data_IF_241388567392
#
_entry.id   IF_241388567392
#
_cell.length_a   1.000
_cell.length_b   1.000
_cell.length_c   1.000
_cell.angle_alpha   90.00
_cell.angle_beta   90.00
_cell.angle_gamma   90.00
#
_symmetry.space_group_name_H-M   'P 1'
#
loop_
_entity.id
_entity.type
_entity.pdbx_description
1 polymer ?
#
# COMPACT_ATOMS: atom_id res chain seq x y z
N UNK A 1 -29.03 -5.49 -36.26
CA UNK A 1 -27.55 -4.69 -35.77
C UNK A 1 -26.75 -6.06 -35.48
N UNK A 2 -25.59 -6.11 -36.24
CA UNK A 2 -24.42 -7.49 -36.67
C UNK A 2 -23.37 -6.51 -36.08
N UNK A 3 -22.38 -7.47 -34.99
CA UNK A 3 -21.21 -7.57 -34.55
C UNK A 3 -20.50 -8.93 -35.17
N UNK A 4 -19.28 -8.86 -35.85
CA UNK A 4 -18.40 -9.63 -36.23
C UNK A 4 -16.75 -9.21 -35.82
N UNK A 5 -16.07 -10.04 -35.95
CA UNK A 5 -14.95 -10.11 -35.80
C UNK A 5 -13.99 -10.77 -36.98
N UNK A 6 -12.97 -10.27 -37.13
CA UNK A 6 -11.90 -10.90 -37.77
C UNK A 6 -10.57 -10.98 -37.54
N UNK A 7 -10.24 -11.97 -37.33
CA UNK A 7 -8.60 -12.19 -37.20
C UNK A 7 -7.84 -11.64 -38.08
N UNK A 8 -6.88 -10.67 -38.09
CA UNK A 8 -6.02 -10.62 -38.57
C UNK A 8 -4.87 -10.90 -38.38
N UNK A 9 -4.18 -11.30 -37.56
CA UNK A 9 -2.89 -12.39 -37.12
C UNK A 9 -3.47 -13.32 -36.14
N UNK A 10 -2.86 -13.69 -35.48
CA UNK A 10 -2.73 -14.40 -34.60
C UNK A 10 -2.99 -13.76 -32.70
N UNK A 11 -2.52 -12.45 -32.91
CA UNK A 11 -2.66 -11.72 -31.64
C UNK A 11 -3.62 -10.44 -32.12
N UNK A 12 -3.90 -10.47 -33.01
CA UNK A 12 -4.91 -8.63 -33.44
C UNK A 12 -5.85 -9.44 -34.40
N UNK A 13 -7.35 -8.43 -33.85
CA UNK A 13 -8.47 -8.87 -34.55
C UNK A 13 -9.25 -7.37 -35.25
N UNK A 14 -9.99 -7.28 -36.43
CA UNK A 14 -10.74 -6.78 -36.31
C UNK A 14 -12.38 -6.60 -36.17
N UNK A 15 -12.71 -5.60 -35.31
CA UNK A 15 -14.16 -5.70 -34.76
C UNK A 15 -15.01 -4.71 -35.20
N UNK A 16 -15.70 -5.59 -36.20
CA UNK A 16 -16.94 -4.56 -37.01
C UNK A 16 -18.38 -4.27 -36.08
N UNK A 17 -18.48 -3.49 -36.25
CA UNK A 17 -20.24 -2.94 -35.52
C UNK A 17 -21.11 -2.21 -36.51
N UNK A 18 -22.16 -3.32 -36.95
CA UNK A 18 -23.43 -2.58 -37.74
C UNK A 18 -24.29 -2.16 -37.03
N UNK A 19 -24.94 -0.59 -37.06
CA UNK A 19 -26.12 -0.10 -36.60
C UNK A 19 -26.73 0.24 -37.55
N UNK A 20 -27.71 -0.36 -37.53
CA UNK A 20 -29.17 0.07 -38.28
C UNK A 20 -29.80 1.00 -37.21
N UNK A 21 -30.54 1.59 -38.34
CA UNK A 21 -31.91 2.80 -37.79
C UNK A 21 -32.52 2.47 -37.05
N UNK A 22 -33.33 0.59 -37.49
CA UNK A 22 -34.07 0.32 -36.60
C UNK A 22 -33.87 -0.52 -34.69
N UNK A 23 -32.38 0.00 -34.88
CA UNK A 23 -31.51 -0.62 -33.43
C UNK A 23 -31.83 0.31 -32.96
N UNK A 24 -31.76 1.78 -32.65
CA UNK A 24 -31.59 2.70 -31.94
C UNK A 24 -32.75 3.95 -32.19
N UNK A 25 -33.91 4.00 -33.14
CA UNK A 25 -35.14 5.12 -33.15
C UNK A 25 -35.91 4.90 -32.18
N UNK A 26 -35.90 3.98 -31.67
CA UNK A 26 -36.98 3.62 -30.24
C UNK A 26 -36.18 4.74 -29.29
N UNK A 27 -34.75 4.28 -28.72
CA UNK A 27 -34.43 5.13 -27.88
C UNK A 27 -34.28 6.45 -28.26
N UNK A 28 -33.77 7.31 -29.51
CA UNK A 28 -33.76 8.38 -29.69
C UNK A 28 -34.73 8.42 -29.84
N UNK A 29 -36.23 8.55 -30.16
CA UNK A 29 -37.53 9.00 -29.60
C UNK A 29 -37.97 9.12 -28.60
N UNK A 30 -37.65 8.31 -27.67
CA UNK A 30 -37.99 8.32 -25.83
C UNK A 30 -37.12 8.96 -25.56
N UNK A 31 -35.67 8.99 -25.41
CA UNK A 31 -34.79 10.23 -25.01
C UNK A 31 -35.59 11.71 -25.76
N UNK A 32 -36.23 12.15 -26.97
CA UNK A 32 -36.34 12.95 -27.72
C UNK A 32 -37.85 13.86 -26.92
N UNK A 33 -38.37 12.95 -26.48
CA UNK A 33 -39.91 12.82 -25.71
C UNK A 33 -39.70 13.49 -23.99
N UNK A 34 -38.71 13.04 -23.33
CA UNK A 34 -38.41 13.62 -22.04
C UNK A 34 -37.74 14.93 -21.70
N UNK A 35 -36.59 15.39 -23.48
CA UNK A 35 -36.48 16.37 -23.70
C UNK A 35 -37.13 17.50 -24.02
N UNK A 36 -38.11 17.01 -24.91
CA UNK A 36 -39.56 17.90 -24.85
C UNK A 36 -40.18 18.19 -23.38
N UNK A 37 -40.19 17.31 -22.60
CA UNK A 37 -41.34 17.56 -21.45
C UNK A 37 -40.41 18.60 -20.72
N UNK A 38 -39.02 18.75 -20.73
CA UNK A 38 -38.12 19.65 -19.89
C UNK A 38 -37.98 20.50 -20.66
N UNK A 39 -37.71 20.84 -21.80
CA UNK A 39 -37.36 21.61 -22.75
C UNK A 39 -38.01 23.24 -22.48
N UNK A 40 -37.06 24.55 -22.28
CA UNK A 40 -38.04 25.73 -21.57
C UNK A 40 -37.48 26.68 -23.16
N UNK A 41 -38.34 26.73 -23.95
CA UNK A 41 -38.03 27.15 -25.33
C UNK A 41 -39.21 28.63 -25.45
N UNK A 42 -38.34 30.04 -25.30
CA UNK A 42 -39.06 31.19 -25.49
C UNK A 42 -40.57 31.12 -26.68
N UNK A 43 -41.39 31.48 -26.02
CA UNK A 43 -42.82 31.63 -26.78
C UNK A 43 -44.02 29.96 -26.77
N UNK A 44 -42.93 29.16 -26.02
CA UNK A 44 -43.63 27.47 -25.81
C UNK A 44 -43.49 27.46 -24.38
N UNK A 45 -45.29 26.94 -23.64
CA UNK A 45 -45.39 26.13 -22.72
C UNK A 45 -44.16 25.35 -22.20
N UNK A 46 -44.22 24.74 -21.49
CA UNK A 46 -43.31 23.91 -21.14
C UNK A 46 -43.89 22.48 -21.27
N UNK A 47 -43.22 21.87 -21.97
CA UNK A 47 -43.31 19.96 -22.62
C UNK A 47 -44.76 20.36 -23.73
N UNK A 48 -44.97 21.35 -23.97
CA UNK A 48 -45.84 21.92 -25.39
C UNK A 48 -44.78 22.54 -26.49
N UNK A 49 -43.86 21.99 -26.54
CA UNK A 49 -42.93 22.52 -28.12
C UNK A 49 -42.93 21.02 -29.09
N UNK A 50 -42.86 22.08 -30.29
CA UNK A 50 -43.18 21.20 -31.11
C UNK A 50 -42.43 19.57 -31.55
N UNK A 51 -42.23 18.46 -31.32
CA UNK A 51 -41.33 17.86 -31.71
C UNK A 51 -40.40 17.98 -32.83
N UNK A 52 -40.97 18.94 -33.83
CA UNK A 52 -40.33 18.91 -35.05
C UNK A 52 -38.73 19.71 -34.73
N UNK A 53 -39.22 20.94 -33.45
CA UNK A 53 -38.31 21.46 -33.34
C UNK A 53 -37.36 21.07 -32.40
N UNK A 54 -38.02 20.24 -31.20
CA UNK A 54 -36.86 19.33 -30.59
C UNK A 54 -35.71 18.45 -31.36
N UNK A 55 -36.56 17.62 -32.62
CA UNK A 55 -35.62 16.79 -33.26
C UNK A 55 -34.53 17.82 -34.00
N UNK A 56 -34.96 19.16 -34.14
CA UNK A 56 -33.85 20.21 -34.92
C UNK A 56 -33.18 20.70 -34.34
N UNK A 57 -32.95 20.80 -32.92
CA UNK A 57 -32.02 21.10 -31.37
C UNK A 57 -31.14 20.30 -30.86
N UNK A 58 -31.94 19.17 -30.82
CA UNK A 58 -31.11 17.82 -30.12
C UNK A 58 -30.95 16.61 -30.57
N UNK A 59 -31.98 16.46 -32.18
CA UNK A 59 -31.48 14.92 -32.67
C UNK A 59 -30.49 14.07 -32.71
N UNK A 60 -29.64 15.58 -33.51
CA UNK A 60 -28.48 14.78 -33.73
C UNK A 60 -27.75 14.86 -32.64
N UNK A 61 -27.31 15.28 -31.81
CA UNK A 61 -26.38 15.13 -30.27
C UNK A 61 -27.33 13.38 -29.24
N UNK A 62 -28.63 13.58 -29.67
CA UNK A 62 -29.70 12.18 -28.90
C UNK A 62 -28.76 11.17 -29.67
N UNK A 63 -28.84 11.33 -30.66
CA UNK A 63 -28.91 10.23 -31.78
C UNK A 63 -27.09 9.63 -31.80
N UNK A 64 -26.37 10.81 -31.46
CA UNK A 64 -24.74 10.58 -31.52
C UNK A 64 -24.33 9.20 -30.03
N UNK A 65 -25.56 10.03 -29.20
CA UNK A 65 -24.95 9.67 -27.75
C UNK A 65 -25.89 7.63 -27.43
N UNK A 66 -26.98 7.63 -28.27
CA UNK A 66 -27.70 6.90 -27.88
C UNK A 66 -27.26 5.96 -29.16
N UNK A 67 -26.75 5.82 -30.24
CA UNK A 67 -25.86 5.13 -30.93
C UNK A 67 -24.12 4.77 -30.16
N UNK A 68 -23.51 5.73 -29.71
CA UNK A 68 -22.41 5.14 -28.89
C UNK A 68 -22.97 4.34 -28.06
N UNK A 69 -24.10 4.40 -26.97
CA UNK A 69 -24.42 3.94 -26.01
C UNK A 69 -24.59 2.24 -26.30
N UNK A 70 -25.34 2.35 -27.63
CA UNK A 70 -25.55 1.26 -27.63
C UNK A 70 -24.03 0.14 -28.40
N UNK A 71 -23.36 0.77 -29.05
CA UNK A 71 -21.89 0.24 -29.53
C UNK A 71 -21.43 -0.10 -28.86
N UNK A 72 -21.19 0.69 -27.75
CA UNK A 72 -20.29 0.06 -26.53
C UNK A 72 -21.07 -0.76 -26.18
N UNK A 73 -22.29 -0.92 -25.64
CA UNK A 73 -23.53 -2.33 -24.83
C UNK A 73 -22.88 -3.70 -25.92
N UNK A 74 -22.59 -3.69 -27.34
CA UNK A 74 -22.47 -4.42 -28.12
C UNK A 74 -21.44 -5.07 -27.83
N UNK A 75 -20.36 -3.73 -28.52
CA UNK A 75 -18.53 -4.49 -28.18
C UNK A 75 -18.67 -5.56 -27.06
N UNK A 76 -19.31 -4.83 -25.53
CA UNK A 76 -18.93 -5.60 -24.45
C UNK A 76 -19.34 -6.35 -24.70
N UNK A 77 -20.80 -6.89 -24.83
CA UNK A 77 -21.69 -7.87 -25.32
C UNK A 77 -21.24 -9.15 -26.05
N UNK A 78 -20.81 -8.85 -27.08
CA UNK A 78 -19.91 -9.69 -28.28
C UNK A 78 -18.07 -10.08 -27.73
N UNK A 79 -17.67 -9.39 -26.68
CA UNK A 79 -16.81 -10.06 -26.36
C UNK A 79 -16.71 -10.75 -24.82
N UNK A 80 -17.85 -10.74 -24.08
CA UNK A 80 -18.15 -11.61 -23.31
C UNK A 80 -18.67 -13.05 -23.87
N UNK A 81 -19.60 -12.76 -24.54
CA UNK A 81 -20.19 -13.86 -25.27
C UNK A 81 -19.49 -14.91 -26.21
N UNK A 82 -18.33 -14.15 -26.70
CA UNK A 82 -17.39 -14.81 -27.20
C UNK A 82 -16.16 -15.51 -26.76
N UNK A 83 -15.93 -14.70 -25.42
CA UNK A 83 -15.06 -14.82 -24.21
C UNK A 83 -13.63 -14.57 -25.24
N UNK A 84 -13.70 -13.41 -25.88
CA UNK A 84 -12.39 -13.26 -26.71
C UNK A 84 -11.77 -11.98 -25.31
N UNK A 85 -10.13 -12.95 -25.66
CA UNK A 85 -9.02 -12.42 -24.63
C UNK A 85 -9.01 -11.33 -25.38
N UNK A 86 -8.89 -10.12 -24.98
CA UNK A 86 -8.48 -9.07 -25.49
C UNK A 86 -7.52 -8.23 -24.26
N UNK A 87 -6.51 -7.62 -24.66
CA UNK A 87 -6.01 -7.07 -24.04
C UNK A 87 -5.96 -5.65 -24.12
N UNK A 88 -5.99 -4.87 -23.14
CA UNK A 88 -6.66 -3.39 -23.01
C UNK A 88 -8.15 -3.03 -23.43
N UNK A 89 -8.09 -1.75 -24.29
CA UNK A 89 -9.47 -1.20 -24.84
C UNK A 89 -9.83 -1.42 -26.49
N UNK A 90 -10.43 -1.93 -27.19
CA UNK A 90 -10.73 -1.18 -28.61
C UNK A 90 -10.69 -0.12 -28.88
N UNK A 91 -9.64 -0.14 -29.86
CA UNK A 91 -9.08 1.09 -30.77
C UNK A 91 -9.98 1.21 -31.92
N UNK A 92 -10.41 2.41 -31.90
CA UNK A 92 -11.12 2.50 -33.85
C UNK A 92 -9.82 2.60 -34.66
N UNK A 93 -10.34 1.93 -35.49
CA UNK A 93 -9.70 1.79 -36.67
C UNK A 93 -9.60 2.90 -37.60
N UNK A 94 -8.68 3.11 -38.27
CA UNK A 94 -8.09 5.19 -38.53
C UNK A 94 -8.08 4.97 -40.05
N UNK A 95 -7.86 3.90 -40.28
CA UNK A 95 -8.00 3.11 -41.81
C UNK A 95 -9.30 2.94 -42.48
N UNK A 96 -10.33 2.28 -41.64
CA UNK A 96 -11.47 2.08 -41.89
C UNK A 96 -12.57 2.10 -42.00
N UNK A 97 -12.36 3.35 -40.42
CA UNK A 97 -13.22 4.01 -39.95
C UNK A 97 -14.00 4.86 -40.91
N UNK A 98 -15.22 5.23 -41.41
CA UNK A 98 -15.72 6.15 -42.38
C UNK A 98 -15.86 7.03 -41.39
N UNK A 99 -15.84 8.57 -41.86
CA UNK A 99 -16.33 9.92 -41.64
C UNK A 99 -17.97 9.37 -41.01
N UNK A 100 -18.23 9.83 -39.99
CA UNK A 100 -19.59 9.32 -39.49
C UNK A 100 -20.52 10.99 -39.53
N UNK A 101 -21.68 11.15 -40.22
CA UNK A 101 -22.24 12.27 -40.37
C UNK A 101 -23.74 11.46 -40.03
N UNK A 102 -24.07 12.31 -38.52
CA UNK A 102 -25.43 11.82 -38.19
C UNK A 102 -26.17 12.71 -39.06
N UNK A 103 -26.21 13.56 -39.92
CA UNK A 103 -27.44 14.52 -40.51
C UNK A 103 -27.71 13.90 -41.35
N UNK A 104 -27.20 12.60 -42.42
CA UNK A 104 -27.42 12.25 -43.60
C UNK A 104 -27.14 10.80 -43.81
N UNK A 105 -26.33 10.03 -42.56
CA UNK A 105 -26.37 8.61 -42.13
C UNK A 105 -27.67 8.33 -41.18
N UNK A 106 -27.99 7.15 -41.71
CA UNK A 106 -29.03 6.38 -40.47
C UNK A 106 -29.36 4.96 -40.31
N UNK A 107 -27.41 4.33 -40.88
CA UNK A 107 -26.60 3.26 -40.43
C UNK A 107 -25.51 3.60 -40.38
N UNK A 108 -24.90 2.94 -39.46
CA UNK A 108 -23.24 3.60 -39.09
C UNK A 108 -22.35 1.87 -38.79
N UNK A 109 -21.56 1.75 -39.31
CA UNK A 109 -20.38 1.17 -39.19
C UNK A 109 -19.00 1.54 -38.48
N UNK A 110 -18.87 0.97 -37.24
CA UNK A 110 -18.05 0.89 -36.72
C UNK A 110 -16.81 0.09 -36.64
N UNK A 111 -15.25 0.21 -36.86
CA UNK A 111 -14.30 -0.72 -36.97
C UNK A 111 -13.87 -0.68 -35.87
N UNK A 112 -13.37 -1.47 -35.18
CA UNK A 112 -11.98 -1.54 -34.11
C UNK A 112 -11.03 -2.31 -34.43
N UNK A 113 -9.89 -1.94 -33.75
CA UNK A 113 -8.62 -2.93 -33.48
C UNK A 113 -8.67 -3.47 -32.36
N UNK A 114 -8.23 -4.66 -32.30
CA UNK A 114 -8.82 -5.52 -30.80
C UNK A 114 -7.33 -6.38 -31.00
N UNK A 115 -6.78 -5.79 -29.87
CA UNK A 115 -5.03 -6.63 -29.57
C UNK A 115 -5.74 -7.94 -28.64
N UNK A 116 -5.42 -8.98 -28.83
CA UNK A 116 -5.66 -10.42 -28.50
C UNK A 116 -4.93 -11.18 -27.42
N UNK A 117 -5.08 -11.57 -26.98
CA UNK A 117 -3.76 -12.45 -25.67
C UNK A 117 -3.62 -13.44 -26.67
N UNK A 118 -1.86 -13.58 -26.87
CA UNK A 118 -1.38 -14.65 -27.30
C UNK A 118 -1.60 -16.08 -26.74
N UNK A 119 -1.83 -17.06 -27.51
CA UNK A 119 -1.67 -18.51 -27.08
C UNK A 119 -0.91 -19.02 -26.19
N UNK A 120 -0.72 -19.96 -25.11
CA UNK A 120 0.01 -19.81 -24.43
C UNK A 120 -0.14 -20.93 -23.68
N UNK A 121 0.72 -21.93 -23.10
CA UNK A 121 -0.23 -23.00 -21.45
C UNK A 121 1.31 -22.45 -20.70
N UNK A 122 0.23 -22.14 -19.30
CA UNK A 122 1.07 -22.09 -18.38
C UNK A 122 0.79 -23.55 -17.61
N UNK A 123 2.02 -24.27 -16.66
CA UNK A 123 1.78 -25.20 -15.94
C UNK A 123 2.60 -25.24 -15.30
N UNK A 124 2.45 -25.86 -14.01
CA UNK A 124 3.61 -26.22 -12.72
C UNK A 124 2.57 -27.85 -12.61
N UNK A 125 3.74 -28.40 -12.48
CA UNK A 125 3.81 -29.67 -11.86
C UNK A 125 4.48 -30.32 -10.64
N UNK A 126 4.75 -31.81 -10.34
CA UNK A 126 5.64 -32.12 -9.39
C UNK A 126 7.05 -32.50 -10.20
N UNK A 127 7.08 -32.12 -11.02
CA UNK A 127 8.64 -32.29 -11.97
C UNK A 127 8.84 -30.75 -11.93
N UNK A 128 8.49 -29.43 -11.86
CA UNK A 128 8.93 -28.59 -11.43
C UNK A 128 9.32 -28.30 -9.86
N UNK A 129 10.83 -28.26 -9.90
CA UNK A 129 11.40 -28.05 -8.59
C UNK A 129 11.62 -26.75 -8.45
N UNK A 130 11.32 -25.64 -7.15
CA UNK A 130 11.14 -24.65 -6.99
C UNK A 130 11.95 -24.57 -5.53
N UNK A 131 12.73 -23.93 -5.20
CA UNK A 131 13.58 -23.31 -4.14
C UNK A 131 12.24 -22.37 -3.50
N UNK A 132 12.45 -22.64 -1.97
CA UNK A 132 11.51 -21.92 -0.67
C UNK A 132 12.44 -22.15 0.28
N UNK A 133 12.31 -20.98 0.52
CA UNK A 133 13.28 -20.38 1.41
C UNK A 133 12.83 -19.92 3.20
N UNK A 134 13.15 -20.57 3.69
CA UNK A 134 12.85 -20.39 5.21
C UNK A 134 13.51 -20.08 6.04
N UNK A 135 13.30 -18.51 7.09
CA UNK A 135 14.58 -17.68 7.46
C UNK A 135 14.58 -18.40 9.26
N UNK A 136 16.10 -18.49 9.62
CA UNK A 136 15.90 -19.31 10.66
C UNK A 136 15.68 -18.05 12.04
N UNK A 137 15.11 -18.16 12.61
CA UNK A 137 14.74 -17.35 13.63
C UNK A 137 16.13 -17.73 15.24
N UNK A 138 16.91 -16.63 14.96
CA UNK A 138 18.07 -16.59 16.39
C UNK A 138 17.40 -16.42 17.49
N UNK A 139 18.31 -16.70 18.48
CA UNK A 139 18.09 -16.76 19.78
C UNK A 139 18.02 -15.52 20.36
N UNK A 140 18.98 -14.68 19.35
CA UNK A 140 19.25 -12.72 19.51
C UNK A 140 18.40 -12.51 19.29
N UNK A 141 17.20 -12.87 18.35
CA UNK A 141 16.09 -12.08 17.38
C UNK A 141 14.69 -12.22 19.01
N UNK A 142 14.99 -13.26 19.30
CA UNK A 142 13.64 -13.84 20.48
C UNK A 142 14.13 -12.86 21.62
N UNK A 143 15.74 -12.81 22.20
CA UNK A 143 15.95 -11.98 23.19
C UNK A 143 16.09 -10.53 22.99
N UNK A 144 16.04 -9.73 21.82
CA UNK A 144 16.28 -8.60 22.04
C UNK A 144 14.30 -8.48 21.57
N UNK A 145 13.26 -9.17 20.89
CA UNK A 145 12.07 -8.64 21.22
C UNK A 145 11.41 -9.02 22.89
N UNK A 146 12.25 -9.73 23.50
CA UNK A 146 12.21 -10.27 25.02
C UNK A 146 12.30 -8.70 25.97
N UNK A 147 13.29 -8.63 25.51
CA UNK A 147 14.08 -7.23 25.87
C UNK A 147 12.89 -5.86 25.73
N UNK A 148 12.50 -6.04 24.51
CA UNK A 148 11.71 -4.51 24.07
C UNK A 148 10.69 -4.60 24.70
N UNK A 149 9.61 -5.93 25.19
CA UNK A 149 8.84 -6.22 25.70
C UNK A 149 8.71 -5.89 27.01
N UNK A 150 10.25 -6.55 27.50
CA UNK A 150 10.41 -6.10 29.06
C UNK A 150 10.39 -4.40 29.55
N UNK A 151 11.06 -3.49 28.57
CA UNK A 151 11.44 -2.00 28.74
C UNK A 151 9.90 -1.51 28.23
N UNK A 152 9.12 -1.74 27.58
CA UNK A 152 7.99 -1.23 27.07
C UNK A 152 7.24 -1.09 28.22
N UNK A 153 7.27 -2.26 29.46
CA UNK A 153 6.52 -2.52 30.41
C UNK A 153 7.37 -2.01 31.32
N UNK A 154 8.67 -1.13 31.54
CA UNK A 154 9.32 -0.46 32.95
C UNK A 154 8.80 0.21 33.59
N UNK A 155 8.84 -0.25 34.69
CA UNK A 155 8.36 0.72 36.00
C UNK A 155 8.91 1.81 35.73
N UNK A 156 9.09 2.71 36.49
CA UNK A 156 9.52 4.28 36.73
C UNK A 156 10.29 3.90 38.53
N UNK A 157 11.07 4.19 38.67
CA UNK A 157 11.46 4.30 40.21
C UNK A 157 13.02 5.17 40.51
N UNK A 158 12.34 6.18 41.70
CA UNK A 158 13.45 6.92 42.31
C UNK A 158 14.50 6.57 42.79
N UNK A 159 15.57 7.00 42.07
CA UNK A 159 16.81 6.42 42.78
C UNK A 159 17.42 7.53 42.93
N UNK A 160 18.62 7.41 43.84
CA UNK A 160 19.84 8.72 44.84
C UNK A 160 20.85 8.52 43.93
N UNK A 161 21.62 8.34 42.86
CA UNK A 161 22.64 8.12 41.95
C UNK A 161 22.09 7.51 40.41
N UNK A 162 22.72 8.78 39.54
CA UNK A 162 22.31 8.57 38.06
C UNK A 162 22.96 7.22 37.54
N UNK A 163 22.50 6.43 36.52
CA UNK A 163 23.13 5.65 35.78
C UNK A 163 22.48 5.87 34.25
N UNK A 164 23.28 5.74 33.31
CA UNK A 164 22.71 5.94 31.51
C UNK A 164 21.59 5.35 31.24
N UNK A 165 20.78 6.22 31.08
CA UNK A 165 19.06 6.50 30.21
C UNK A 165 18.32 6.66 31.55
N UNK A 166 18.90 6.75 32.83
CA UNK A 166 17.85 7.98 34.15
C UNK A 166 17.66 9.30 33.52
N UNK A 167 16.17 9.54 33.70
CA UNK A 167 15.71 10.24 33.91
C UNK A 167 15.91 11.55 34.63
N UNK A 168 16.47 12.86 34.42
CA UNK A 168 16.77 13.82 35.79
C UNK A 168 15.23 14.65 35.83
N UNK A 169 15.22 15.01 36.59
CA UNK A 169 14.46 16.62 37.16
C UNK A 169 14.71 16.94 38.23
N UNK A 170 14.88 18.56 38.01
CA UNK A 170 15.46 19.01 38.74
C UNK A 170 15.41 21.04 38.15
N UNK A 171 15.69 22.03 39.04
CA UNK A 171 15.50 23.16 38.80
C UNK A 171 17.07 24.03 37.68
N UNK A 172 16.70 24.39 36.82
CA UNK A 172 17.81 24.74 36.20
C UNK A 172 17.63 26.45 35.81
N UNK A 173 18.69 26.58 35.97
CA UNK A 173 18.74 28.33 36.40
C UNK A 173 20.30 28.99 35.32
N UNK A 174 20.12 29.56 34.69
CA UNK A 174 20.86 30.12 33.95
C UNK A 174 22.13 31.28 34.11
N UNK A 175 23.85 30.95 34.08
CA UNK A 175 24.44 31.17 34.97
C UNK A 175 24.70 32.19 33.98
N UNK A 176 25.25 34.12 35.14
CA UNK A 176 26.30 34.70 34.63
C UNK A 176 27.74 34.28 34.09
N UNK A 177 28.59 35.04 33.84
CA UNK A 177 30.10 35.25 33.23
C UNK A 177 30.64 35.07 34.64
N UNK A 178 30.31 34.96 35.77
CA UNK A 178 31.29 35.20 37.19
C UNK A 178 30.63 33.52 37.73
N UNK A 179 29.94 32.57 37.37
CA UNK A 179 29.09 31.74 37.56
C UNK A 179 27.84 31.51 38.66
N UNK A 180 27.37 33.04 38.84
CA UNK A 180 26.23 32.73 39.30
C UNK A 180 25.05 32.44 39.14
N UNK A 181 23.79 32.54 39.80
CA UNK A 181 22.67 32.95 38.63
C UNK A 181 22.41 34.08 38.69
N UNK A 182 22.01 34.02 37.02
CA UNK A 182 22.19 35.52 36.39
C UNK A 182 20.67 36.08 36.75
N UNK A 183 20.98 37.10 37.14
CA UNK A 183 19.22 38.18 37.41
C UNK A 183 18.64 38.34 36.53
N UNK A 184 17.50 37.71 36.01
CA UNK A 184 16.58 37.98 35.10
C UNK A 184 16.38 36.83 34.18
N UNK A 185 17.46 35.95 34.41
CA UNK A 185 18.00 34.94 33.50
C UNK A 185 16.95 33.93 33.03
N UNK A 186 17.05 32.82 32.35
CA UNK A 186 15.89 31.87 32.32
C UNK A 186 16.33 30.88 33.51
N UNK A 187 14.91 30.52 34.14
CA UNK A 187 14.93 30.01 35.25
C UNK A 187 13.88 29.04 35.10
N UNK A 188 14.09 27.41 34.87
CA UNK A 188 12.89 26.36 34.49
C UNK A 188 12.89 24.82 35.89
N UNK A 189 11.50 25.81 36.59
CA UNK A 189 11.54 24.76 37.80
C UNK A 189 10.84 23.10 37.09
N UNK A 190 11.36 22.23 37.92
CA UNK A 190 11.16 20.96 37.64
C UNK A 190 11.50 20.18 35.55
N UNK A 191 12.76 20.92 35.47
CA UNK A 191 13.30 20.73 34.29
C UNK A 191 13.33 19.69 34.41
N UNK A 192 13.41 19.00 33.02
CA UNK A 192 13.31 17.32 33.29
C UNK A 192 14.49 16.86 31.67
N UNK A 193 15.40 15.96 31.83
CA UNK A 193 16.47 16.21 30.46
C UNK A 193 16.50 14.20 31.37
N UNK A 194 17.50 13.67 29.42
CA UNK A 194 18.08 12.62 29.99
C UNK A 194 19.63 12.94 29.35
N UNK A 195 20.50 13.03 29.93
CA UNK A 195 21.94 12.96 29.46
C UNK A 195 22.62 12.22 28.54
N UNK A 196 21.42 11.10 28.75
CA UNK A 196 22.16 9.71 27.52
C UNK A 196 22.14 10.43 25.92
N UNK A 197 20.78 11.56 25.66
CA UNK A 197 20.64 12.05 24.39
C UNK A 197 21.55 13.49 24.44
N UNK A 198 22.59 13.45 25.03
CA UNK A 198 23.41 14.77 25.14
C UNK A 198 24.32 13.98 23.82
N UNK A 199 24.47 14.48 22.86
CA UNK A 199 25.58 14.54 21.38
C UNK A 199 26.86 15.19 22.00
N UNK A 200 26.95 15.69 22.82
CA UNK A 200 28.67 16.05 23.02
C UNK A 200 29.09 15.14 24.50
N UNK A 201 30.03 14.24 24.65
CA UNK A 201 30.23 13.20 25.64
C UNK A 201 31.34 14.04 26.42
N UNK A 202 31.43 14.96 26.23
CA UNK A 202 32.25 16.06 27.31
C UNK A 202 30.75 16.95 28.67
N UNK A 203 30.08 16.97 27.71
CA UNK A 203 28.72 17.71 28.70
C UNK A 203 28.09 16.49 29.27
N UNK A 204 28.17 15.13 28.56
CA UNK A 204 28.14 14.47 28.81
C UNK A 204 27.91 13.43 30.19
N UNK A 205 29.49 13.65 30.65
CA UNK A 205 30.22 13.10 31.75
C UNK A 205 30.37 13.81 32.42
N UNK A 206 30.03 15.07 32.71
CA UNK A 206 29.34 15.67 33.84
C UNK A 206 28.55 15.47 34.65
N UNK A 207 27.30 14.02 34.06
CA UNK A 207 26.39 13.64 34.42
C UNK A 207 26.52 12.50 34.93
N UNK A 208 27.69 11.89 34.59
CA UNK A 208 28.26 10.49 34.71
C UNK A 208 27.79 9.83 36.40
N UNK A 209 28.39 10.74 37.34
CA UNK A 209 28.27 11.14 39.00
C UNK A 209 27.26 11.51 39.90
N UNK A 210 25.98 11.98 38.79
CA UNK A 210 25.18 12.88 39.59
C UNK A 210 24.36 11.82 40.57
N UNK A 211 24.34 12.68 41.29
CA UNK A 211 23.90 12.36 42.69
C UNK A 211 22.24 13.18 43.04
N UNK A 212 21.29 12.70 43.45
CA UNK A 212 20.31 13.51 44.31
C UNK A 212 20.90 14.73 45.15
N UNK A 213 20.00 16.01 44.51
CA UNK A 213 20.83 17.49 45.65
C UNK A 213 22.14 18.00 44.91
N UNK A 214 22.83 16.91 43.79
CA UNK A 214 24.23 18.05 43.62
C UNK A 214 23.35 19.12 42.77
N UNK A 215 24.41 19.93 42.20
CA UNK A 215 23.84 20.93 41.71
C UNK A 215 25.72 20.82 40.18
N UNK A 216 25.13 20.52 39.04
CA UNK A 216 25.88 20.41 38.45
C UNK A 216 25.62 21.24 37.24
N UNK A 217 27.15 22.03 36.56
CA UNK A 217 27.12 23.28 35.67
C UNK A 217 27.39 22.77 34.19
N UNK A 218 26.43 22.50 33.44
CA UNK A 218 26.62 22.54 31.91
C UNK A 218 26.22 23.59 30.90
N UNK A 219 26.86 23.48 29.57
CA UNK A 219 26.17 24.16 28.51
C UNK A 219 24.76 23.31 27.93
N UNK A 220 23.84 23.80 27.94
CA UNK A 220 22.89 23.21 26.85
C UNK A 220 22.86 23.19 25.80
N UNK A 221 23.37 24.58 25.00
CA UNK A 221 23.50 24.58 23.48
C UNK A 221 25.20 23.55 23.13
N UNK A 222 26.15 23.54 24.18
CA UNK A 222 26.86 22.48 23.19
C UNK A 222 26.61 21.03 23.83
N UNK A 223 25.55 20.86 24.81
CA UNK A 223 25.28 19.56 25.20
C UNK A 223 23.96 18.70 23.96
N UNK A 224 23.63 20.12 23.06
CA UNK A 224 22.75 19.09 22.42
C UNK A 224 23.02 19.61 20.45
N UNK A 225 24.41 20.05 20.71
CA UNK A 225 24.71 20.64 19.66
C UNK A 225 23.53 21.83 18.45
N UNK A 226 22.97 22.58 19.69
CA UNK A 226 22.52 23.26 18.92
C UNK A 226 21.18 23.58 18.73
N UNK A 227 20.99 22.13 18.74
CA UNK A 227 19.26 21.60 18.68
C UNK A 227 18.35 22.46 19.04
N UNK A 228 18.15 23.21 18.23
CA UNK A 228 16.46 24.09 18.84
C UNK A 228 15.42 23.66 19.23
N UNK A 229 14.88 22.18 18.99
CA UNK A 229 14.14 21.60 19.64
C UNK A 229 13.98 21.32 20.86
N UNK A 230 14.88 20.38 21.15
CA UNK A 230 15.63 19.85 22.48
C UNK A 230 15.80 21.11 23.58
N UNK A 231 16.65 22.49 23.34
CA UNK A 231 16.79 23.49 23.77
C UNK A 231 15.62 24.25 24.01
N UNK A 232 14.97 24.44 23.32
CA UNK A 232 13.30 25.10 23.47
C UNK A 232 12.68 24.29 24.43
N UNK A 233 12.88 23.06 24.21
CA UNK A 233 11.65 22.24 25.21
C UNK A 233 12.64 22.02 27.09
N UNK A 234 13.68 22.23 27.00
CA UNK A 234 14.02 21.80 28.04
C UNK A 234 14.31 23.43 28.57
N UNK A 235 14.49 24.17 27.99
CA UNK A 235 14.90 25.84 28.54
C UNK A 235 13.64 26.29 28.81
N UNK A 236 12.20 25.93 28.21
CA UNK A 236 11.07 26.66 28.21
C UNK A 236 10.97 28.08 27.67
N UNK A 237 11.80 28.07 26.17
CA UNK A 237 12.00 29.00 25.59
C UNK A 237 11.49 29.24 24.11
N UNK A 238 11.22 30.29 23.43
CA UNK A 238 11.29 30.28 22.13
C UNK A 238 11.96 29.63 21.23
N UNK A 239 11.87 28.70 20.34
CA UNK A 239 12.86 28.39 19.06
C UNK A 239 13.67 29.66 18.56
N UNK A 240 13.04 30.85 18.20
CA UNK A 240 13.75 31.96 17.45
C UNK A 240 14.73 32.40 19.04
N UNK A 241 15.09 32.58 20.19
CA UNK A 241 15.59 33.04 21.63
C UNK A 241 16.81 31.70 21.41
N UNK A 242 16.87 30.18 21.17
CA UNK A 242 17.76 29.48 21.12
C UNK A 242 18.75 29.98 21.03
N UNK A 243 18.82 30.43 19.69
CA UNK A 243 20.42 30.77 19.31
C UNK A 243 20.97 31.99 19.67
N UNK A 244 20.69 32.59 20.79
CA UNK A 244 21.54 33.50 21.24
C UNK A 244 21.41 32.78 22.76
N UNK A 245 21.14 31.57 23.44
CA UNK A 245 21.23 30.80 24.44
C UNK A 245 22.82 29.79 24.43
N UNK A 246 23.88 30.87 25.23
CA UNK A 246 25.28 30.24 24.82
C UNK A 246 25.79 29.72 26.14
N UNK A 247 25.04 31.07 27.17
CA UNK A 247 25.56 30.50 28.58
C UNK A 247 25.42 29.27 29.01
N UNK A 248 26.26 29.00 30.03
CA UNK A 248 25.91 27.76 31.58
C UNK A 248 24.94 27.92 32.08
N UNK A 249 24.82 26.83 32.46
CA UNK A 249 23.33 27.07 33.59
C UNK A 249 23.60 25.84 34.46
N UNK A 250 23.01 26.10 35.67
CA UNK A 250 23.42 25.62 37.02
C UNK A 250 22.33 24.49 37.16
N UNK A 251 22.02 23.08 37.14
CA UNK A 251 21.28 22.06 37.31
C UNK A 251 21.05 21.55 38.90
N UNK A 252 20.05 21.49 39.53
CA UNK A 252 20.02 21.07 40.91
C UNK A 252 19.46 20.09 40.63
N UNK A 253 19.71 19.25 40.55
CA UNK A 253 19.17 17.48 40.84
C UNK A 253 18.32 17.07 41.76
N UNK A 254 17.02 17.58 41.73
CA UNK A 254 15.77 16.74 42.94
C UNK A 254 15.27 15.72 42.68
N UNK A 255 15.72 15.30 41.58
CA UNK A 255 14.84 13.55 41.17
C UNK A 255 15.68 12.70 40.29
N UNK A 256 16.13 11.26 40.52
CA UNK A 256 16.66 10.67 39.40
C UNK A 256 15.20 9.72 39.54
N UNK A 257 14.87 9.22 38.28
CA UNK A 257 14.27 8.46 37.92
C UNK A 257 14.56 7.25 36.65
N UNK A 258 14.74 5.86 37.21
CA UNK A 258 15.34 4.45 36.75
C UNK A 258 13.93 3.97 35.65
N UNK A 259 13.77 3.66 34.59
CA UNK A 259 13.22 2.93 33.67
C UNK A 259 13.48 1.09 34.42
N UNK A 260 13.32 0.60 34.93
CA UNK A 260 13.72 -0.79 35.53
C UNK A 260 12.71 -1.54 34.53
N UNK A 261 13.05 -2.13 33.63
CA UNK A 261 12.41 -3.42 33.07
C UNK A 261 11.38 -4.15 33.65
N UNK A 262 10.42 -4.53 33.12
CA UNK A 262 9.72 -5.22 33.99
C UNK A 262 10.24 -6.93 33.79
N UNK A 263 10.33 -7.98 35.25
CA UNK A 263 10.65 -9.19 35.36
C UNK A 263 10.17 -10.12 34.09
N UNK A 264 10.68 -11.02 33.85
CA UNK A 264 9.77 -11.73 32.97
C UNK A 264 9.15 -12.88 33.80
N UNK A 265 7.86 -12.01 34.20
CA UNK A 265 7.01 -13.10 34.88
C UNK A 265 5.73 -12.66 34.24
N UNK A 266 4.56 -13.44 34.95
CA UNK A 266 3.32 -13.70 34.43
C UNK A 266 2.37 -12.57 34.46
N UNK A 267 3.12 -11.12 35.27
CA UNK A 267 2.30 -10.05 34.59
C UNK A 267 2.60 -9.54 33.36
N UNK A 268 4.04 -9.45 33.01
CA UNK A 268 4.22 -9.11 31.71
C UNK A 268 3.90 -10.37 30.87
N UNK A 269 3.63 -11.57 30.90
CA UNK A 269 3.50 -12.19 30.20
C UNK A 269 1.44 -12.38 29.61
N UNK A 270 1.09 -12.21 30.66
CA UNK A 270 -0.40 -11.08 30.57
C UNK A 270 -0.46 -10.25 29.82
N UNK A 271 0.11 -9.00 30.00
CA UNK A 271 0.23 -8.03 29.35
C UNK A 271 0.37 -8.17 27.86
N UNK A 272 1.29 -9.01 27.66
CA UNK A 272 2.08 -9.17 25.75
C UNK A 272 0.74 -10.10 25.34
N UNK A 273 0.62 -11.22 26.18
CA UNK A 273 -0.50 -11.98 25.48
C UNK A 273 -1.65 -12.45 25.51
N UNK A 274 -1.57 -11.80 26.55
CA UNK A 274 -3.84 -11.65 27.25
C UNK A 274 -3.23 -12.80 28.67
N UNK A 275 -4.05 -12.79 29.47
CA UNK A 275 -4.38 -13.40 30.76
C UNK A 275 -4.33 -14.82 30.57
N UNK A 276 -3.28 -15.47 31.11
CA UNK A 276 -3.38 -17.68 31.39
C UNK A 276 -2.77 -17.77 30.04
N UNK A 277 -2.13 -17.03 28.80
CA UNK A 277 -2.17 -17.30 27.60
C UNK A 277 -1.24 -18.08 27.50
N UNK A 278 -0.05 -17.38 28.79
CA UNK A 278 1.07 -18.10 28.75
C UNK A 278 1.67 -18.50 30.56
N UNK A 279 2.13 -19.38 30.63
CA UNK A 279 2.70 -19.71 32.40
C UNK A 279 3.78 -19.63 32.34
N UNK A 280 4.80 -19.54 31.38
CA UNK A 280 6.19 -19.68 32.03
C UNK A 280 7.28 -19.16 30.87
N UNK A 281 8.31 -18.60 31.35
CA UNK A 281 9.34 -18.05 30.72
C UNK A 281 9.40 -19.21 29.11
N UNK A 282 9.38 -20.32 29.05
CA UNK A 282 9.86 -20.95 28.13
C UNK A 282 8.81 -21.00 27.03
N UNK A 283 7.47 -20.81 27.32
CA UNK A 283 6.41 -20.65 26.70
C UNK A 283 6.47 -19.37 25.98
N UNK A 284 6.68 -17.96 26.94
CA UNK A 284 6.47 -16.68 26.67
C UNK A 284 7.63 -16.88 25.33
N UNK A 285 8.93 -17.06 25.25
CA UNK A 285 9.78 -17.04 24.15
C UNK A 285 8.97 -17.95 23.46
N UNK A 286 9.21 -19.19 23.48
CA UNK A 286 8.49 -20.02 22.52
C UNK A 286 7.15 -19.39 20.88
N UNK A 287 6.28 -18.45 22.26
CA UNK A 287 5.05 -17.30 21.30
C UNK A 287 6.13 -16.48 20.74
N UNK A 288 7.36 -15.86 21.08
CA UNK A 288 8.03 -14.83 20.43
C UNK A 288 8.54 -15.80 18.64
N UNK A 289 9.42 -16.50 19.67
CA UNK A 289 9.77 -17.55 18.11
C UNK A 289 8.63 -17.61 17.09
N UNK A 290 7.58 -18.37 17.06
CA UNK A 290 6.51 -18.72 16.55
C UNK A 290 6.02 -17.49 15.84
N UNK A 291 5.83 -15.92 16.35
CA UNK A 291 5.42 -15.27 15.50
C UNK A 291 6.49 -14.25 15.13
N UNK A 292 8.16 -13.94 15.35
CA UNK A 292 9.19 -14.19 14.26
C UNK A 292 8.66 -14.72 13.20
N UNK A 293 8.97 -16.16 13.47
CA UNK A 293 8.57 -17.14 12.08
C UNK A 293 7.44 -16.62 11.39
N UNK A 294 6.09 -16.68 11.88
CA UNK A 294 4.91 -16.41 11.27
C UNK A 294 5.35 -15.02 10.39
N UNK A 295 6.22 -13.95 11.10
CA UNK A 295 6.42 -12.42 10.12
C UNK A 295 6.91 -13.19 8.83
N UNK A 296 8.51 -13.80 9.15
CA UNK A 296 9.18 -14.61 8.28
C UNK A 296 8.47 -15.29 7.36
N UNK A 297 7.43 -16.25 7.44
CA UNK A 297 6.02 -16.86 6.42
C UNK A 297 6.11 -15.93 5.35
N UNK A 298 5.71 -15.01 5.75
CA UNK A 298 5.15 -13.56 4.65
C UNK A 298 6.06 -13.48 3.65
N UNK A 299 8.09 -12.97 3.99
CA UNK A 299 8.46 -12.80 3.70
C UNK A 299 8.99 -13.82 2.32
N UNK A 300 9.07 -15.10 2.96
CA UNK A 300 9.29 -16.45 2.79
C UNK A 300 8.05 -16.49 1.07
N UNK A 301 7.09 -16.48 1.41
CA UNK A 301 6.17 -16.53 0.35
C UNK A 301 6.16 -16.11 -0.55
N UNK A 302 6.16 -14.38 -0.01
CA UNK A 302 6.71 -13.46 -1.06
C UNK A 302 7.76 -13.79 -2.44
N UNK A 303 9.19 -13.84 -1.75
CA UNK A 303 10.09 -14.69 -2.73
C UNK A 303 9.97 -15.88 -3.29
N UNK A 304 8.75 -16.52 -2.69
CA UNK A 304 8.67 -17.89 -3.57
C UNK A 304 8.11 -17.66 -4.61
N UNK A 305 7.00 -16.42 -4.29
CA UNK A 305 6.27 -16.08 -5.87
C UNK A 305 7.25 -15.33 -6.61
N UNK A 306 7.96 -14.37 -6.23
CA UNK A 306 8.99 -14.05 -7.17
C UNK A 306 9.73 -15.42 -7.91
N UNK A 307 10.26 -16.46 -7.48
CA UNK A 307 11.16 -17.51 -7.74
C UNK A 307 10.05 -18.08 -8.91
N UNK A 308 8.88 -18.33 -8.43
CA UNK A 308 8.05 -18.85 -9.47
C UNK A 308 7.38 -18.07 -10.56
N UNK A 309 7.65 -16.55 -10.60
CA UNK A 309 7.39 -15.67 -11.62
C UNK A 309 8.38 -16.04 -12.70
N UNK A 310 10.14 -16.08 -11.82
CA UNK A 310 11.14 -16.04 -12.97
C UNK A 310 10.60 -17.47 -13.64
N UNK A 311 10.73 -18.70 -12.98
CA UNK A 311 10.68 -19.78 -13.68
C UNK A 311 9.50 -19.84 -14.76
N UNK A 312 8.90 -19.45 -14.45
CA UNK A 312 7.47 -20.14 -15.07
C UNK A 312 7.68 -18.55 -16.45
N UNK A 313 7.90 -17.69 -16.58
CA UNK A 313 8.39 -16.31 -17.55
C UNK A 313 9.66 -17.44 -18.37
N UNK A 314 10.43 -17.89 -17.91
CA UNK A 314 11.82 -18.76 -18.55
C UNK A 314 11.08 -19.88 -19.00
N UNK A 315 10.29 -20.65 -18.77
CA UNK A 315 9.09 -22.16 -18.96
C UNK A 315 8.48 -21.37 -20.46
N UNK A 316 7.68 -20.60 -19.93
CA UNK A 316 6.54 -19.80 -21.04
C UNK A 316 7.62 -19.42 -21.86
N UNK A 317 8.37 -18.76 -22.32
CA UNK A 317 9.45 -18.29 -23.02
C UNK A 317 9.05 -16.55 -23.55
N UNK A 318 9.14 -16.40 -24.36
CA UNK A 318 9.14 -14.92 -25.41
C UNK A 318 7.84 -15.20 -25.94
N UNK A 319 6.54 -14.39 -25.74
CA UNK A 319 5.16 -14.75 -26.16
C UNK A 319 4.91 -13.09 -26.78
N UNK A 320 4.50 -13.64 -28.40
CA UNK A 320 3.91 -12.72 -29.39
C UNK A 320 3.62 -11.78 -29.02
N UNK A 321 3.56 -10.44 -29.10
CA UNK A 321 2.22 -9.62 -28.71
C UNK A 321 1.73 -8.31 -30.00
N UNK A 322 0.73 -7.90 -30.12
CA UNK A 322 0.38 -6.78 -30.77
C UNK A 322 1.35 -5.26 -31.11
N UNK A 323 2.41 -5.05 -30.56
CA UNK A 323 3.21 -4.39 -30.24
C UNK A 323 2.43 -2.68 -30.78
N UNK A 324 2.45 -2.50 -32.11
CA UNK A 324 1.69 -1.27 -32.31
C UNK A 324 0.66 -0.75 -31.78
N UNK A 325 -0.27 -2.16 -31.44
CA UNK A 325 -1.56 -1.75 -30.68
C UNK A 325 -1.54 -1.74 -28.97
N UNK A 326 -0.79 -2.22 -28.51
CA UNK A 326 -0.33 -2.00 -27.25
C UNK A 326 0.36 -0.79 -26.39
N UNK A 327 1.38 -0.25 -27.45
CA UNK A 327 2.06 1.26 -27.95
C UNK A 327 0.95 1.89 -27.67
N UNK A 328 0.24 2.14 -28.50
CA UNK A 328 -0.94 3.11 -28.30
C UNK A 328 -2.01 3.52 -27.57
N UNK A 329 -2.11 1.67 -27.09
CA UNK A 329 -3.00 2.05 -25.91
C UNK A 329 -2.28 2.42 -24.76
N UNK A 330 -0.75 2.26 -24.32
CA UNK A 330 -0.38 2.52 -23.34
C UNK A 330 -0.01 4.02 -23.60
N UNK A 331 0.11 4.95 -24.67
CA UNK A 331 -0.18 6.02 -25.04
C UNK A 331 -0.99 6.90 -24.90
N UNK A 332 -2.25 6.54 -24.66
CA UNK A 332 -3.67 6.97 -24.82
C UNK A 332 -3.96 6.99 -23.16
N UNK A 333 -3.22 6.04 -22.69
CA UNK A 333 -3.44 5.63 -21.08
C UNK A 333 -2.86 6.64 -20.17
N UNK A 334 -1.62 7.44 -21.20
CA UNK A 334 -0.50 8.10 -20.32
C UNK A 334 -0.41 9.26 -21.17
N UNK A 335 -1.59 10.07 -21.98
CA UNK A 335 -1.40 11.39 -22.65
C UNK A 335 0.02 12.46 -21.98
N UNK A 336 -0.30 12.81 -20.86
CA UNK A 336 0.45 13.45 -19.94
C UNK A 336 1.77 12.87 -19.75
N UNK A 337 2.37 11.79 -20.42
CA UNK A 337 3.55 11.59 -20.62
C UNK A 337 4.33 11.06 -21.62
N UNK A 338 3.67 11.58 -22.47
CA UNK A 338 3.86 11.27 -24.01
C UNK A 338 4.80 10.41 -24.85
N UNK A 339 4.96 9.71 -25.62
CA UNK A 339 6.30 9.00 -26.44
C UNK A 339 7.06 8.09 -25.73
N UNK A 340 7.74 9.23 -25.40
CA UNK A 340 9.37 8.30 -24.61
C UNK A 340 8.85 7.94 -23.57
N UNK A 341 8.39 7.83 -22.64
CA UNK A 341 7.63 7.21 -21.29
C UNK A 341 7.07 6.27 -22.25
N UNK A 342 6.30 5.73 -23.33
CA UNK A 342 5.99 4.23 -23.90
C UNK A 342 7.30 3.87 -24.21
N UNK A 343 8.27 4.52 -25.04
CA UNK A 343 9.46 3.67 -25.42
C UNK A 343 10.09 3.09 -24.30
N UNK A 344 10.50 4.05 -23.76
CA UNK A 344 11.20 3.58 -21.98
C UNK A 344 10.63 2.68 -21.69
N UNK A 345 9.61 2.53 -20.99
CA UNK A 345 8.80 1.32 -19.80
C UNK A 345 7.76 0.11 -21.42
N UNK A 346 7.91 0.20 -22.22
CA UNK A 346 6.91 -0.78 -22.88
C UNK A 346 7.70 -2.28 -22.33
N UNK A 347 9.16 -2.34 -22.83
CA UNK A 347 9.68 -3.95 -22.84
C UNK A 347 8.88 -4.43 -20.85
N UNK A 348 9.55 -3.47 -19.73
CA UNK A 348 8.54 -4.00 -18.79
C UNK A 348 7.31 -4.13 -18.46
N UNK A 349 6.36 -3.40 -19.54
CA UNK A 349 4.88 -3.40 -19.42
C UNK A 349 4.75 -4.93 -19.78
N UNK A 350 5.48 -5.37 -21.27
CA UNK A 350 5.31 -6.49 -21.54
C UNK A 350 5.38 -7.76 -20.77
N UNK A 351 6.79 -7.67 -19.67
CA UNK A 351 7.17 -8.65 -18.87
C UNK A 351 5.86 -8.85 -17.73
N UNK A 352 5.46 -7.25 -17.45
CA UNK A 352 4.24 -7.14 -16.36
C UNK A 352 3.28 -8.04 -16.55
N UNK A 353 2.75 -7.47 -17.99
CA UNK A 353 1.48 -8.36 -18.92
C UNK A 353 1.74 -9.97 -18.78
N UNK A 354 2.65 -10.30 -19.26
CA UNK A 354 3.04 -12.10 -19.88
C UNK A 354 3.08 -12.11 -18.01
N UNK A 355 3.33 -11.79 -17.61
CA UNK A 355 2.96 -12.39 -15.86
C UNK A 355 1.50 -12.34 -15.28
N UNK A 356 0.92 -11.36 -15.66
CA UNK A 356 -0.44 -11.38 -15.40
C UNK A 356 -1.59 -12.31 -16.22
N UNK A 357 -1.12 -12.70 -17.39
CA UNK A 357 -1.55 -13.84 -18.37
C UNK A 357 -1.20 -15.15 -17.93
N UNK A 358 -0.08 -15.33 -17.42
CA UNK A 358 0.45 -16.77 -16.63
C UNK A 358 -0.24 -16.80 -15.30
N UNK A 359 -0.42 -15.70 -14.34
CA UNK A 359 -1.15 -15.64 -12.81
C UNK A 359 -2.28 -16.09 -13.71
N UNK A 360 -3.27 -15.48 -14.27
CA UNK A 360 -4.83 -15.86 -14.55
C UNK A 360 -4.69 -17.67 -14.92
N UNK A 361 -4.32 -17.90 -15.55
CA UNK A 361 -3.94 -19.31 -16.35
C UNK A 361 -4.12 -20.29 -15.24
N UNK A 362 -3.18 -20.02 -14.36
CA UNK A 362 -2.80 -20.56 -12.97
C UNK A 362 -4.07 -20.25 -12.21
N UNK A 363 -4.32 -19.28 -12.10
CA UNK A 363 -5.75 -18.77 -11.20
C UNK A 363 -6.91 -19.85 -11.40
N UNK A 364 -6.88 -20.30 -13.19
CA UNK A 364 -8.18 -20.35 -13.26
C UNK A 364 -8.00 -22.11 -13.39
N UNK A 365 -6.74 -22.78 -13.88
CA UNK A 365 -6.41 -24.10 -13.82
C UNK A 365 -6.84 -24.49 -12.31
N UNK A 366 -6.57 -24.23 -10.96
CA UNK A 366 -6.42 -24.41 -9.89
C UNK A 366 -7.77 -24.19 -9.15
N UNK A 367 -8.73 -23.27 -10.16
CA UNK A 367 -10.49 -22.99 -9.80
C UNK A 367 -9.91 -21.81 -8.03
N UNK A 368 -9.13 -20.95 -8.10
CA UNK A 368 -8.46 -19.96 -6.89
C UNK A 368 -9.73 -19.23 -7.46
N UNK A 369 -10.82 -19.26 -6.26
CA UNK A 369 -11.97 -18.08 -5.80
C UNK A 369 -11.58 -17.09 -4.67
N UNK A 370 -11.70 -15.80 -4.81
CA UNK A 370 -11.98 -15.41 -3.89
C UNK A 370 -13.05 -14.77 -3.05
N UNK A 371 -13.98 -14.79 -2.02
CA UNK A 371 -14.21 -14.84 -1.18
C UNK A 371 -14.37 -13.48 -0.20
N UNK A 372 -15.45 -13.18 -0.18
CA UNK A 372 -15.68 -12.30 1.02
C UNK A 372 -14.76 -12.14 2.15
N UNK A 373 -14.89 -13.38 2.67
CA UNK A 373 -13.86 -13.64 3.87
C UNK A 373 -12.62 -13.67 3.33
N UNK A 374 -11.95 -13.88 2.89
CA UNK A 374 -10.64 -13.96 2.19
C UNK A 374 -10.17 -12.46 2.31
N UNK A 375 -10.88 -11.84 1.36
CA UNK A 375 -10.97 -10.38 1.96
C UNK A 375 -10.56 -9.86 2.92
N UNK A 376 -11.39 -10.01 3.69
CA UNK A 376 -11.44 -10.04 5.17
C UNK A 376 -10.71 -10.68 6.02
N UNK A 377 -10.11 -11.58 5.76
CA UNK A 377 -8.89 -12.15 6.61
C UNK A 377 -7.60 -11.25 6.26
N UNK A 378 -7.34 -10.94 4.89
CA UNK A 378 -6.48 -10.07 4.53
C UNK A 378 -6.53 -8.61 4.97
N UNK A 379 -7.24 -8.38 5.04
CA UNK A 379 -8.09 -7.04 5.76
C UNK A 379 -7.60 -7.17 7.58
N UNK A 380 -7.73 -7.88 8.19
CA UNK A 380 -7.46 -8.30 9.30
C UNK A 380 -5.89 -8.44 9.47
N UNK A 381 -5.42 -9.42 9.36
CA UNK A 381 -3.85 -9.00 9.21
C UNK A 381 -3.04 -7.75 8.83
N UNK A 382 -3.68 -7.35 7.74
CA UNK A 382 -3.33 -5.95 7.32
C UNK A 382 -3.15 -4.96 8.97
N UNK A 383 -4.50 -4.92 9.28
CA UNK A 383 -4.55 -4.48 10.51
C UNK A 383 -3.99 -4.75 11.71
N UNK A 384 -3.87 -5.71 11.86
CA UNK A 384 -2.93 -6.61 13.05
C UNK A 384 -1.38 -5.90 13.12
N UNK A 385 -0.80 -5.97 11.93
CA UNK A 385 0.58 -6.03 11.47
C UNK A 385 0.47 -3.99 11.55
N UNK A 386 -0.74 -3.28 11.44
CA UNK A 386 -0.63 -1.65 11.44
C UNK A 386 -0.76 -1.30 12.96
N UNK A 387 -1.65 -2.55 14.12
CA UNK A 387 -1.54 -1.92 15.46
C UNK A 387 -0.13 -2.37 15.94
N UNK A 388 0.67 -3.59 15.30
CA UNK A 388 1.69 -4.12 15.96
C UNK A 388 2.85 -2.85 15.74
N UNK A 389 3.36 -2.80 15.34
CA UNK A 389 3.83 -0.81 14.75
C UNK A 389 3.65 -0.36 15.97
N UNK A 390 2.46 -0.10 16.26
CA UNK A 390 2.19 1.02 17.54
C UNK A 390 2.27 0.31 18.51
N UNK A 391 2.74 -0.91 18.67
CA UNK A 391 3.08 -2.06 20.16
C UNK A 391 1.49 -2.40 20.34
N UNK A 392 0.70 -2.83 20.02
CA UNK A 392 -0.31 -2.88 20.57
C UNK A 392 -0.66 -4.58 19.87
N UNK A 393 -0.05 -5.42 20.48
CA UNK A 393 -0.23 -6.94 20.30
C UNK A 393 -1.13 -7.93 20.39
N UNK A 394 -1.96 -7.44 21.43
CA UNK A 394 -3.59 -8.24 21.83
C UNK A 394 -4.59 -7.28 21.65
N UNK A 395 -4.96 -7.36 20.34
CA UNK A 395 -6.23 -6.53 20.21
C UNK A 395 -7.58 -7.51 19.86
N UNK A 396 -8.71 -7.13 20.34
CA UNK A 396 -9.90 -7.61 20.46
C UNK A 396 -10.59 -8.37 18.98
N UNK A 397 -10.43 -9.02 19.09
CA UNK A 397 -11.38 -9.81 17.62
C UNK A 397 -12.42 -8.78 16.67
N UNK A 398 -12.93 -8.19 17.87
CA UNK A 398 -14.21 -7.78 17.26
C UNK A 398 -13.35 -6.00 16.88
N UNK A 399 -12.56 -5.86 17.46
CA UNK A 399 -11.72 -4.48 17.00
C UNK A 399 -11.63 -4.25 15.85
N UNK A 400 -10.67 -5.59 15.78
CA UNK A 400 -9.87 -6.17 14.26
C UNK A 400 -10.78 -5.95 12.72
N UNK A 401 -12.05 -6.57 13.25
CA UNK A 401 -13.10 -7.04 12.32
C UNK A 401 -13.62 -5.64 11.80
N UNK A 402 -13.52 -4.72 13.37
CA UNK A 402 -14.76 -3.65 12.60
C UNK A 402 -13.27 -2.58 11.99
N UNK A 403 -12.36 -2.79 11.88
CA UNK A 403 -11.04 -1.74 11.87
C UNK A 403 -11.24 -2.37 10.17
N UNK A 404 -10.79 -3.61 10.20
CA UNK A 404 -10.61 -4.44 8.85
C UNK A 404 -11.72 -4.24 7.69
N UNK A 405 -13.45 -4.68 8.38
CA UNK A 405 -14.73 -3.55 7.70
C UNK A 405 -14.73 -2.27 6.76
N UNK A 406 -13.85 -1.04 7.74
CA UNK A 406 -13.71 0.27 7.27
C UNK A 406 -12.90 0.79 6.71
N UNK A 407 -11.46 -0.95 6.30
CA UNK A 407 -10.80 -0.59 5.18
C UNK A 407 -11.52 -0.99 3.58
N UNK A 408 -12.40 -1.80 3.86
CA UNK A 408 -12.89 -2.58 2.78
C UNK A 408 -14.23 -1.63 2.33
N UNK A 409 -14.68 -0.56 2.44
CA UNK A 409 -15.25 0.62 2.60
C UNK A 409 -14.57 1.36 1.43
N UNK A 410 -13.33 1.33 1.10
CA UNK A 410 -13.05 2.24 0.62
C UNK A 410 -12.88 1.71 -0.73
N UNK A 411 -13.03 1.65 -2.34
CA UNK A 411 -12.72 1.12 -3.22
C UNK A 411 -11.27 0.67 -3.39
N UNK A 412 -10.25 2.06 -3.55
CA UNK A 412 -9.06 2.13 -3.87
C UNK A 412 -8.27 0.45 -2.62
N UNK A 413 -8.84 0.66 -1.99
CA UNK A 413 -8.13 0.16 -1.03
C UNK A 413 -8.48 -1.71 -1.47
N UNK A 414 -9.83 -2.24 -1.72
CA UNK A 414 -10.51 -3.57 -2.11
C UNK A 414 -9.49 -4.10 -3.31
N UNK A 415 -9.35 -3.53 -4.25
CA UNK A 415 -8.41 -3.69 -5.58
C UNK A 415 -7.23 -4.54 -4.76
N UNK A 416 -6.25 -3.62 -3.68
CA UNK A 416 -4.98 -4.60 -3.45
C UNK A 416 -5.35 -5.32 -2.71
N UNK A 417 -6.52 -5.72 -1.87
CA UNK A 417 -6.36 -6.43 -1.06
C UNK A 417 -7.07 -8.12 -1.85
N UNK A 418 -8.03 -8.09 -2.29
CA UNK A 418 -8.38 -8.76 -3.57
C UNK A 418 -6.90 -9.39 -4.28
N UNK A 419 -6.22 -8.63 -4.94
CA UNK A 419 -4.77 -8.52 -5.56
C UNK A 419 -3.92 -9.56 -4.34
N UNK A 420 -4.10 -9.26 -3.46
CA UNK A 420 -3.43 -9.65 -2.00
C UNK A 420 -3.69 -11.14 -1.80
N UNK A 421 -5.41 -11.44 -1.32
CA UNK A 421 -6.00 -12.80 -1.47
C UNK A 421 -5.42 -13.60 -2.71
N UNK A 422 -5.64 -13.23 -3.87
CA UNK A 422 -5.91 -14.44 -5.25
C UNK A 422 -4.03 -14.42 -5.24
N UNK A 423 -3.06 -13.57 -4.83
CA UNK A 423 -1.33 -14.18 -4.36
C UNK A 423 -1.53 -15.16 -3.08
N UNK A 424 -1.92 -14.94 -2.30
CA UNK A 424 -1.64 -15.61 -1.09
C UNK A 424 -2.40 -17.32 -1.39
N UNK A 425 -3.43 -17.21 -2.10
CA UNK A 425 -3.94 -18.64 -2.56
C UNK A 425 -3.02 -19.25 -3.39
N UNK A 426 -2.83 -18.53 -4.41
CA UNK A 426 -2.27 -18.74 -5.58
C UNK A 426 -0.80 -19.42 -4.90
N UNK A 427 0.21 -18.76 -4.02
CA UNK A 427 1.23 -19.44 -3.37
C UNK A 427 1.00 -20.71 -2.39
N UNK A 428 -0.66 -21.15 -2.50
CA UNK A 428 -0.64 -21.90 -1.41
C UNK A 428 -0.43 -23.22 -2.39
N UNK A 429 -1.63 -22.83 -3.18
CA UNK A 429 -1.72 -24.30 -4.29
C UNK A 429 -0.86 -24.02 -5.51
N UNK A 430 0.44 -23.43 -5.52
CA UNK A 430 1.82 -23.42 -6.35
C UNK A 430 2.87 -24.44 -5.30
N UNK A 431 2.51 -24.09 -3.67
CA UNK A 431 3.28 -25.15 -2.83
C UNK A 431 3.03 -26.75 -2.62
N UNK A 432 1.49 -26.79 -2.98
CA UNK A 432 1.02 -28.03 -3.40
C UNK A 432 1.67 -28.74 -4.24
N UNK A 433 1.38 -27.89 -5.82
CA UNK A 433 1.61 -28.46 -6.86
C UNK A 433 3.10 -28.30 -7.42
N UNK A 434 3.65 -27.81 -6.99
CA UNK A 434 5.30 -27.96 -7.58
C UNK A 434 6.38 -28.65 -6.30
N UNK A 435 7.41 -29.20 -6.84
CA UNK A 435 8.14 -29.84 -5.59
C UNK A 435 9.57 -28.32 -5.21
N UNK A 436 9.48 -28.90 -3.77
CA UNK A 436 9.98 -27.49 -2.66
C UNK A 436 11.32 -27.88 -3.08
N UNK A 437 12.26 -27.27 -2.50
CA UNK A 437 13.11 -27.43 -2.47
C UNK A 437 13.68 -26.40 -0.93
N UNK A 438 13.12 -27.09 0.01
CA UNK A 438 13.28 -26.26 1.24
C UNK A 438 14.81 -26.02 1.68
N UNK A 439 15.10 -24.83 1.70
CA UNK A 439 16.39 -23.56 2.45
C UNK A 439 16.02 -23.46 3.29
N UNK A 440 17.09 -23.49 4.57
CA UNK A 440 16.56 -22.31 5.83
C UNK A 440 18.30 -21.69 5.44
N UNK A 441 18.00 -20.41 5.64
CA UNK A 441 18.52 -19.66 5.72
C UNK A 441 18.76 -18.07 6.87
N UNK A 442 20.04 -17.61 6.71
CA UNK A 442 20.02 -16.12 7.96
C UNK A 442 19.15 -15.40 7.14
N UNK A 443 18.74 -14.33 7.98
CA UNK A 443 18.02 -13.10 7.68
C UNK A 443 18.96 -12.34 6.54
N UNK A 444 20.56 -12.45 7.00
CA UNK A 444 21.47 -11.45 6.14
C UNK A 444 20.94 -11.55 4.56
N UNK A 445 21.59 -13.53 4.37
CA UNK A 445 21.14 -14.17 3.45
C UNK A 445 19.58 -13.66 2.26
N UNK A 446 18.94 -14.26 3.22
CA UNK A 446 17.83 -13.91 2.70
C UNK A 446 17.40 -12.69 2.06
N UNK A 447 17.83 -11.72 2.84
CA UNK A 447 18.14 -10.11 2.36
C UNK A 447 18.82 -9.78 1.15
N UNK A 448 19.35 -10.43 0.98
CA UNK A 448 20.50 -10.80 -0.30
C UNK A 448 20.08 -11.49 -1.57
N UNK A 449 18.83 -12.38 -1.11
CA UNK A 449 18.49 -12.82 -2.22
C UNK A 449 17.30 -11.89 -2.93
N UNK A 450 16.47 -11.10 -2.25
CA UNK A 450 15.94 -10.27 -2.87
C UNK A 450 16.59 -9.29 -3.46
N UNK A 451 18.00 -8.62 -3.62
CA UNK A 451 18.81 -7.68 -4.05
C UNK A 451 18.57 -7.90 -5.88
#
# INVERSE_FOLDING_TARGET
>A
MNVSMQNVDKVSALLTVNIEKADYQEKVDKVLKKYRQQANVPGFRKGMVPMSLIKKQFGKAVMAEEVDKLMQEKVNEYIRENKVNMLGMPLPNEEKMQTIDFDVQENFEFVFDIALAPEFKAEISEQDAIDFYTIAVSDEMVNSQVDMYAQRAAKYEKVEDYQDRDMLKGLLAELDENGNTKEGGVQVEGAVMMPSYMKNDEQKAIFATAKVNDVLVFNPNAAFDGNEAELSSLLKIKREEVAEMKSNFSFQVEEITRAVPAALDQALFDQVFGEGAVSSEEEFRGKIKEGIAAQFMADSNYKFLLDVRTYLMNKVGKLEFPDALLKKIMLLNNEDKGESFVEENYEKSLEELTWHLIKEQLVEAFGIKVEQADILAIAKENTRMQFAQYGMMSIPEEMLENYAKEMLKKKENVEGLVNRAVESKLAAALKEKATLNNKEVSMEEFNNLLK
#
